data_IF_472252767579
#
_entry.id   IF_472252767579
#
_cell.length_a   1.000
_cell.length_b   1.000
_cell.length_c   1.000
_cell.angle_alpha   90.00
_cell.angle_beta   90.00
_cell.angle_gamma   90.00
#
_symmetry.space_group_name_H-M   'P 1'
#
loop_
_entity.id
_entity.type
_entity.pdbx_description
1 polymer ?
#
# COMPACT_ATOMS: atom_id res chain seq x y z
N UNK A 1 -0.53 22.08 17.88
CA UNK A 1 -1.43 23.35 17.53
C UNK A 1 -1.82 22.36 16.25
N UNK A 2 -3.65 22.85 15.65
CA UNK A 2 -3.40 22.73 14.37
C UNK A 2 -3.15 23.10 13.39
N UNK A 3 -2.55 24.36 13.39
CA UNK A 3 -2.01 25.39 12.19
C UNK A 3 -0.53 24.61 11.68
N UNK A 4 -0.01 23.67 12.56
CA UNK A 4 1.29 23.00 12.10
C UNK A 4 0.98 21.66 11.36
N UNK A 5 -0.45 21.26 10.76
CA UNK A 5 -0.45 20.24 10.01
C UNK A 5 -0.06 20.49 8.76
N UNK A 6 0.13 19.17 8.17
CA UNK A 6 1.10 19.29 7.25
C UNK A 6 0.35 17.90 5.98
N UNK A 7 -1.12 18.12 5.06
CA UNK A 7 -1.15 17.22 4.59
C UNK A 7 -0.39 16.45 3.10
N UNK A 8 0.17 15.41 3.93
CA UNK A 8 1.31 14.65 3.09
C UNK A 8 0.69 13.22 1.93
N UNK A 9 -0.05 12.86 2.02
CA UNK A 9 -0.94 12.07 0.47
C UNK A 9 -2.71 12.47 1.18
N UNK A 10 -3.06 12.64 -0.17
CA UNK A 10 -4.72 12.65 -0.02
C UNK A 10 -4.86 12.27 -1.52
N UNK A 11 -6.02 10.67 -1.18
CA UNK A 11 -6.57 10.39 -2.44
C UNK A 11 -8.13 9.94 -2.18
N UNK A 12 -8.80 9.86 -3.26
CA UNK A 12 -10.11 9.22 -3.17
C UNK A 12 -10.40 7.89 -3.37
N UNK A 13 -11.22 7.68 -2.07
CA UNK A 13 -11.96 6.09 -2.12
C UNK A 13 -13.42 6.28 -2.49
N UNK A 14 -13.85 5.67 -3.37
CA UNK A 14 -14.87 5.43 -3.86
C UNK A 14 -16.15 5.12 -2.91
N UNK A 15 -15.84 4.15 -2.24
CA UNK A 15 -17.06 3.75 -1.80
C UNK A 15 -17.48 3.52 0.22
N UNK A 16 -16.49 4.13 0.55
CA UNK A 16 -16.19 4.51 1.96
C UNK A 16 -16.22 4.08 2.72
N UNK A 17 -15.81 2.27 2.53
CA UNK A 17 -15.14 1.40 3.60
C UNK A 17 -13.97 0.72 2.48
N UNK A 18 -13.04 -0.05 3.72
CA UNK A 18 -12.02 -0.56 3.33
C UNK A 18 -10.85 0.55 2.51
N UNK A 19 -10.31 1.36 3.80
CA UNK A 19 -10.12 2.14 3.83
C UNK A 19 -8.31 1.73 4.13
N UNK A 20 -7.70 0.89 4.97
CA UNK A 20 -6.39 0.70 5.27
C UNK A 20 -6.15 1.59 6.28
N UNK A 21 -4.94 2.16 6.41
CA UNK A 21 -4.67 2.94 7.21
C UNK A 21 -3.93 2.70 8.05
N UNK A 22 -2.98 1.65 8.07
CA UNK A 22 -1.68 1.48 8.98
C UNK A 22 -0.77 2.23 8.21
N UNK A 23 -0.01 2.68 9.68
CA UNK A 23 1.25 3.60 9.74
C UNK A 23 2.71 3.14 10.04
N UNK A 24 3.65 3.10 9.24
CA UNK A 24 4.75 2.36 9.86
C UNK A 24 5.95 2.75 9.47
N UNK A 25 7.19 2.92 10.33
CA UNK A 25 8.13 3.62 9.83
C UNK A 25 8.78 2.53 9.40
N UNK A 26 10.03 2.32 8.44
CA UNK A 26 10.43 1.52 8.14
C UNK A 26 12.06 1.16 8.91
N UNK A 27 12.53 0.55 9.68
CA UNK A 27 13.72 0.57 10.81
C UNK A 27 14.71 0.99 10.04
N UNK A 28 15.12 0.23 9.22
CA UNK A 28 16.41 -0.09 8.13
C UNK A 28 16.18 1.41 6.91
N UNK A 29 15.41 2.18 6.43
CA UNK A 29 15.67 2.99 5.79
C UNK A 29 14.76 4.06 6.22
N UNK A 30 14.24 4.33 7.47
CA UNK A 30 13.41 5.72 7.96
C UNK A 30 12.45 5.49 6.79
N UNK A 31 11.99 5.70 6.03
CA UNK A 31 10.79 5.60 5.03
C UNK A 31 9.63 5.25 6.24
N UNK A 32 7.87 6.07 5.42
CA UNK A 32 7.07 5.82 5.82
C UNK A 32 6.51 4.69 4.98
N UNK A 33 5.82 3.63 5.64
CA UNK A 33 4.79 2.93 4.84
C UNK A 33 3.71 2.66 5.58
N UNK A 34 2.78 2.81 4.41
CA UNK A 34 1.06 3.15 4.50
C UNK A 34 0.25 2.17 3.66
N UNK A 35 -0.58 1.68 4.80
CA UNK A 35 -1.36 0.75 4.01
C UNK A 35 -2.68 1.14 3.11
N UNK A 36 -3.17 1.22 2.18
CA UNK A 36 -4.29 1.56 1.59
C UNK A 36 -5.12 0.43 1.39
N UNK A 37 -6.42 0.55 1.48
CA UNK A 37 -7.50 -0.51 1.56
C UNK A 37 -7.99 -0.56 -0.37
N UNK A 38 -8.89 -1.45 -0.83
CA UNK A 38 -9.25 -1.14 -2.34
C UNK A 38 -10.24 0.12 -2.43
N UNK A 39 -10.33 0.40 -1.36
CA UNK A 39 -11.45 1.60 -1.47
C UNK A 39 -12.82 0.99 -1.56
N UNK A 40 -12.99 -0.37 -1.28
CA UNK A 40 -14.11 -0.90 -0.78
C UNK A 40 -15.28 -1.31 -2.47
N UNK A 41 -17.03 -1.85 -1.93
CA UNK A 41 -17.42 -2.38 -2.99
C UNK A 41 -17.17 -3.83 -3.11
N UNK A 42 -18.23 -4.85 -2.82
CA UNK A 42 -18.07 -6.72 -3.17
C UNK A 42 -17.76 -6.73 -4.81
N UNK A 43 -16.50 -7.74 -5.06
CA UNK A 43 -15.33 -7.99 -5.91
C UNK A 43 -14.92 -6.93 -6.68
N UNK A 44 -14.68 -5.71 -5.87
CA UNK A 44 -14.11 -4.54 -6.58
C UNK A 44 -14.43 -4.48 -8.01
N UNK A 45 -15.51 -4.67 -8.62
CA UNK A 45 -16.08 -5.21 -9.60
C UNK A 45 -15.84 -4.02 -10.80
N UNK A 46 -15.72 -2.17 -10.74
CA UNK A 46 -15.99 -2.09 -11.12
C UNK A 46 -14.12 -0.77 -11.30
N UNK A 47 -13.40 -1.19 -10.10
CA UNK A 47 -12.60 -0.29 -9.83
C UNK A 47 -11.13 -1.01 -10.11
N UNK A 48 -11.23 -2.43 -9.65
CA UNK A 48 -9.94 -3.70 -10.00
C UNK A 48 -8.90 -2.47 -9.48
N UNK A 49 -9.24 -1.75 -8.42
CA UNK A 49 -8.32 -0.95 -7.17
C UNK A 49 -7.04 -2.11 -6.76
N UNK A 50 -7.44 -3.07 -6.51
CA UNK A 50 -6.28 -3.84 -5.98
C UNK A 50 -5.27 -4.14 -7.19
N UNK A 51 -5.22 -4.24 -8.64
CA UNK A 51 -4.47 -4.47 -10.01
C UNK A 51 -4.16 -3.33 -10.66
N UNK A 52 -4.49 -1.96 -10.06
CA UNK A 52 -4.82 -0.55 -11.47
C UNK A 52 -3.46 0.07 -10.67
N UNK A 53 -2.22 0.15 -11.19
CA UNK A 53 -1.03 0.67 -10.41
C UNK A 53 -0.80 2.05 -10.78
N UNK A 54 -1.75 2.80 -11.10
CA UNK A 54 -2.50 4.37 -11.58
C UNK A 54 -3.30 4.44 -10.37
N UNK A 55 -3.79 4.03 -9.37
CA UNK A 55 -4.07 4.60 -8.02
C UNK A 55 -3.32 3.76 -6.85
N UNK A 56 -3.63 4.29 -5.78
CA UNK A 56 -3.30 4.46 -4.45
C UNK A 56 -3.93 3.16 -3.60
N UNK A 57 -5.13 3.17 -4.22
CA UNK A 57 -5.98 2.11 -3.35
C UNK A 57 -5.34 0.90 -3.59
N UNK A 58 -5.62 0.10 -2.35
CA UNK A 58 -5.27 -1.39 -2.85
C UNK A 58 -3.56 -1.63 -2.96
N UNK A 59 -3.27 -1.43 -2.19
CA UNK A 59 -1.65 -1.07 -2.16
C UNK A 59 -1.10 -0.88 -0.77
N UNK A 60 0.50 -0.69 -0.71
CA UNK A 60 1.06 -0.44 0.72
C UNK A 60 2.10 -0.02 -0.59
N UNK A 61 2.33 1.59 0.14
CA UNK A 61 3.11 3.23 0.07
C UNK A 61 3.77 3.15 0.75
N UNK A 62 5.13 3.65 0.00
CA UNK A 62 6.19 3.64 0.70
C UNK A 62 6.78 5.58 0.35
N UNK A 63 6.58 6.57 1.58
CA UNK A 63 7.56 7.64 0.84
C UNK A 63 8.31 7.92 2.01
N UNK A 64 9.13 9.08 1.30
CA UNK A 64 10.12 10.00 2.34
C UNK A 64 9.40 11.25 2.91
N UNK A 65 9.00 11.67 4.04
CA UNK A 65 8.35 12.47 4.60
C UNK A 65 8.97 13.66 5.46
N UNK A 66 10.76 13.13 5.34
CA UNK A 66 12.21 14.09 5.74
C UNK A 66 12.22 15.13 4.58
N UNK A 67 12.60 14.85 3.52
CA UNK A 67 12.52 15.37 2.34
C UNK A 67 11.00 16.37 1.92
N UNK A 68 11.20 17.44 1.29
CA UNK A 68 9.95 17.82 1.00
C UNK A 68 10.57 17.77 -0.74
N UNK A 69 9.92 17.01 -1.81
CA UNK A 69 10.04 17.07 -2.86
C UNK A 69 9.99 18.93 -3.46
N UNK A 70 11.28 18.75 -4.29
CA UNK A 70 11.55 20.13 -5.06
C UNK A 70 10.62 20.62 -6.14
N UNK A 71 9.31 20.40 -6.18
CA UNK A 71 8.17 20.33 -6.83
C UNK A 71 6.98 20.79 -5.74
N UNK A 72 7.31 21.44 -4.45
CA UNK A 72 6.34 21.45 -3.48
C UNK A 72 5.31 20.87 -3.38
N UNK A 73 5.84 19.13 -2.99
CA UNK A 73 5.01 18.45 -2.23
C UNK A 73 5.73 18.18 -0.91
N UNK A 74 4.94 17.40 0.16
CA UNK A 74 5.31 17.87 1.17
C UNK A 74 5.82 16.58 1.58
N UNK A 75 6.28 15.53 0.96
CA UNK A 75 7.05 14.19 1.02
C UNK A 75 7.80 14.04 -0.71
N UNK A 76 8.56 13.37 -0.35
CA UNK A 76 9.20 13.15 -1.94
C UNK A 76 9.39 10.96 -1.67
N UNK A 77 9.55 10.83 -3.03
CA UNK A 77 9.40 9.25 -3.41
C UNK A 77 10.49 9.04 -3.76
N UNK A 78 10.56 7.40 -2.40
CA UNK A 78 12.09 7.13 -2.65
C UNK A 78 12.54 6.55 -4.17
N UNK A 79 13.46 6.96 -4.92
CA UNK A 79 13.76 6.68 -6.21
C UNK A 79 14.21 5.07 -5.78
N UNK A 80 14.63 3.95 -5.17
CA UNK A 80 14.75 2.92 -4.85
C UNK A 80 13.09 2.08 -5.06
N UNK A 81 11.86 2.96 -4.85
CA UNK A 81 10.98 2.43 -5.19
C UNK A 81 10.42 1.94 -6.66
N UNK A 82 9.90 0.44 -6.58
CA UNK A 82 9.73 -0.33 -7.46
C UNK A 82 9.31 0.12 -9.08
N UNK A 83 8.30 1.62 -9.08
CA UNK A 83 7.13 1.37 -10.08
C UNK A 83 7.94 2.79 -10.41
N UNK A 84 8.95 3.60 -9.83
CA UNK A 84 9.57 5.04 -10.39
C UNK A 84 9.81 5.00 -11.74
N UNK A 85 8.82 5.48 -12.65
CA UNK A 85 9.69 6.06 -14.02
C UNK A 85 8.75 5.07 -14.70
N UNK A 86 8.04 4.55 -14.13
CA UNK A 86 6.86 3.68 -15.20
C UNK A 86 5.37 4.67 -15.30
N UNK A 87 5.24 5.19 -16.58
CA UNK A 87 4.35 6.41 -17.04
C UNK A 87 2.32 6.17 -17.04
N UNK A 88 2.72 4.45 -16.47
CA UNK A 88 1.36 4.02 -15.72
C UNK A 88 0.94 3.83 -14.79
N UNK A 89 2.01 3.84 -13.51
CA UNK A 89 1.92 3.25 -12.16
C UNK A 89 2.29 4.39 -11.02
N UNK A 90 1.82 4.63 -9.87
CA UNK A 90 2.17 5.90 -8.90
C UNK A 90 3.57 5.17 -8.65
N UNK A 91 4.71 6.36 -8.51
CA UNK A 91 5.60 5.85 -8.17
C UNK A 91 5.92 5.42 -6.45
N UNK A 92 4.63 6.22 -5.80
CA UNK A 92 4.75 5.56 -4.33
C UNK A 92 4.10 4.32 -4.43
N UNK A 93 3.86 3.50 -4.98
CA UNK A 93 3.26 2.12 -4.67
C UNK A 93 5.20 1.10 -4.65
N UNK A 94 5.16 0.87 -2.94
CA UNK A 94 6.16 -0.47 -2.74
C UNK A 94 5.48 -1.80 -3.26
N UNK A 95 4.18 -2.20 -2.71
CA UNK A 95 3.72 -3.31 -2.80
C UNK A 95 1.79 -2.92 -3.44
N UNK A 96 1.25 -3.91 -4.46
CA UNK A 96 -0.18 -3.98 -5.12
C UNK A 96 -0.68 -5.67 -4.79
N UNK A 97 -2.02 -5.54 -4.84
CA UNK A 97 -2.92 -6.39 -5.36
C UNK A 97 -3.42 -6.84 -3.54
N UNK A 98 -3.57 -5.97 -2.81
CA UNK A 98 -4.23 -5.74 -1.51
C UNK A 98 -5.39 -5.44 -1.60
N UNK A 99 -6.16 -6.11 -0.41
CA UNK A 99 -8.06 -5.73 0.25
C UNK A 99 -8.09 -5.04 0.63
N UNK A 100 -8.06 -5.02 2.30
CA UNK A 100 -8.29 -4.35 3.30
C UNK A 100 -7.57 -4.33 4.41
N UNK A 101 -6.18 -4.14 3.63
CA UNK A 101 -5.08 -4.35 5.13
C UNK A 101 -5.29 -3.28 6.22
N UNK A 102 -5.70 -3.74 7.38
CA UNK A 102 -5.63 -2.61 8.55
C UNK A 102 -4.78 -2.65 9.39
N UNK A 103 -4.02 -3.85 9.34
CA UNK A 103 -2.79 -3.36 10.73
C UNK A 103 -1.66 -4.33 9.68
N UNK A 104 -0.04 -3.38 9.48
CA UNK A 104 1.15 -3.88 9.32
C UNK A 104 1.68 -3.57 10.69
N UNK A 105 2.91 -4.35 10.66
CA UNK A 105 4.12 -3.98 11.72
C UNK A 105 5.40 -4.91 10.85
N UNK A 106 6.55 -4.02 11.59
CA UNK A 106 7.66 -4.83 11.08
C UNK A 106 8.03 -5.66 12.04
N UNK A 107 8.93 -7.17 11.72
CA UNK A 107 9.64 -7.90 12.91
C UNK A 107 10.50 -6.85 13.18
N UNK A 108 10.62 -6.98 14.84
CA UNK A 108 11.78 -6.68 15.24
C UNK A 108 12.93 -7.02 15.43
N UNK A 109 12.74 -8.91 15.20
CA UNK A 109 14.18 -9.17 15.07
C UNK A 109 14.44 -9.48 13.36
N UNK A 110 13.73 -9.16 12.93
CA UNK A 110 13.81 -9.03 11.23
C UNK A 110 13.75 -7.49 10.52
N UNK A 111 14.04 -6.22 11.00
CA UNK A 111 13.59 -5.18 10.68
C UNK A 111 12.99 -4.83 9.42
N UNK A 112 13.34 -5.69 8.01
CA UNK A 112 13.26 -5.96 7.07
C UNK A 112 11.88 -6.36 6.54
N UNK A 113 11.75 -7.16 7.25
CA UNK A 113 10.30 -7.96 7.19
C UNK A 113 9.18 -7.20 7.64
N UNK A 114 8.05 -6.60 6.93
CA UNK A 114 6.71 -6.43 7.27
C UNK A 114 5.81 -6.93 7.19
N UNK A 115 4.76 -7.20 7.96
CA UNK A 115 4.07 -8.65 7.71
C UNK A 115 2.75 -7.55 7.82
N UNK A 116 1.42 -7.58 7.09
CA UNK A 116 0.04 -7.37 7.19
C UNK A 116 -0.58 -8.48 7.26
N UNK A 117 -1.80 -7.84 8.36
CA UNK A 117 -2.95 -8.61 7.54
C UNK A 117 -4.71 -7.80 6.67
N UNK A 118 -4.38 -8.99 6.06
CA UNK A 118 -5.35 -8.60 4.83
C UNK A 118 -6.70 -9.14 4.85
N UNK A 119 -7.73 -8.28 4.56
CA UNK A 119 -8.89 -9.23 5.07
C UNK A 119 -9.49 -9.10 4.04
N UNK A 120 -10.20 -10.65 3.50
CA UNK A 120 -10.65 -10.75 2.33
C UNK A 120 -12.33 -10.57 2.20
N UNK A 121 -12.72 -10.87 0.92
CA UNK A 121 -14.35 -10.69 0.61
C UNK A 121 -15.48 -11.63 1.45
N UNK A 122 -14.49 -13.09 1.15
CA UNK A 122 -15.16 -14.25 2.03
C UNK A 122 -14.57 -15.74 1.62
N UNK A 123 -13.39 -15.70 1.28
CA UNK A 123 -12.92 -17.24 1.29
C UNK A 123 -11.63 -17.17 2.47
N UNK A 124 -10.58 -16.68 2.39
CA UNK A 124 -9.21 -16.01 3.01
C UNK A 124 -9.21 -14.78 3.67
N UNK A 125 -9.11 -14.73 4.93
CA UNK A 125 -7.88 -14.06 5.67
C UNK A 125 -6.60 -14.42 5.59
N UNK A 126 -5.94 -13.33 5.26
CA UNK A 126 -4.65 -13.45 5.17
C UNK A 126 -3.66 -12.59 6.33
N UNK A 127 -2.83 -13.17 6.14
CA UNK A 127 -0.91 -12.45 6.33
C UNK A 127 0.08 -12.46 5.70
N UNK A 128 -0.10 -11.80 5.22
CA UNK A 128 1.17 -11.38 4.20
C UNK A 128 2.42 -10.86 4.64
N UNK A 129 3.65 -11.57 4.06
CA UNK A 129 5.16 -10.88 4.27
C UNK A 129 5.34 -9.77 2.39
N UNK A 130 4.88 -8.59 3.48
CA UNK A 130 5.00 -7.39 2.29
C UNK A 130 6.62 -7.30 1.21
N UNK A 131 6.67 -7.84 0.25
CA UNK A 131 7.87 -7.68 -0.54
C UNK A 131 8.21 -6.26 -1.47
N UNK A 132 8.71 -6.34 -1.60
CA UNK A 132 9.63 -4.75 -2.81
C UNK A 132 8.25 -5.45 -4.67
N UNK A 133 7.75 -4.62 -4.95
CA UNK A 133 6.99 -4.72 -6.02
C UNK A 133 6.10 -6.32 -6.03
N UNK A 134 5.93 -6.41 -4.82
CA UNK A 134 5.07 -7.88 -4.63
C UNK A 134 3.75 -7.53 -5.47
N UNK A 135 3.02 -8.23 -6.10
CA UNK A 135 1.29 -8.47 -6.19
C UNK A 135 0.77 -9.78 -5.48
N UNK A 136 0.12 -9.20 -4.64
CA UNK A 136 -0.92 -9.81 -4.02
C UNK A 136 -2.39 -10.39 -4.20
N UNK A 137 -2.80 -10.41 -5.47
CA UNK A 137 -3.84 -11.42 -6.28
C UNK A 137 -5.02 -10.53 -6.46
N UNK A 138 -5.33 -9.79 -4.95
CA UNK A 138 -6.54 -8.99 -4.87
C UNK A 138 -6.60 -7.94 -6.47
N UNK A 139 -7.94 -8.16 -6.63
CA UNK A 139 -9.29 -9.07 -6.55
C UNK A 139 -9.41 -10.23 -7.57
N UNK A 140 -8.40 -10.73 -8.15
CA UNK A 140 -8.56 -11.60 -9.19
C UNK A 140 -8.39 -12.96 -8.11
N UNK A 141 -7.21 -13.17 -7.07
CA UNK A 141 -7.00 -14.22 -5.72
C UNK A 141 -7.46 -13.83 -4.38
N UNK A 142 -7.94 -14.91 -3.53
CA UNK A 142 -7.44 -14.79 -2.45
C UNK A 142 -7.15 -16.04 -1.63
N UNK A 143 -6.06 -15.69 -0.61
CA UNK A 143 -5.16 -16.95 -0.04
C UNK A 143 -4.53 -17.77 -1.37
N UNK A 144 -4.12 -18.63 -0.63
CA UNK A 144 -3.42 -19.46 -1.55
C UNK A 144 -3.65 -19.66 -3.10
N UNK A 145 -4.97 -19.58 -4.02
CA UNK A 145 -5.92 -19.67 -4.89
C UNK A 145 -4.87 -19.44 -5.98
N UNK A 146 -3.57 -19.82 -6.53
CA UNK A 146 -2.33 -20.10 -7.60
C UNK A 146 -1.29 -18.59 -7.37
N UNK A 147 -0.74 -18.39 -6.38
CA UNK A 147 0.61 -17.94 -5.96
C UNK A 147 1.76 -18.64 -6.32
N UNK A 148 2.17 -19.01 -7.84
CA UNK A 148 3.35 -19.34 -7.84
C UNK A 148 4.46 -18.40 -7.19
N UNK A 149 5.58 -18.94 -6.91
CA UNK A 149 6.68 -17.71 -6.24
C UNK A 149 7.29 -17.37 -7.36
N UNK A 150 6.96 -15.80 -7.01
CA UNK A 150 7.47 -14.49 -7.95
C UNK A 150 9.23 -14.65 -7.32
#
# INVERSE_FOLDING_TARGET
DSASEVLVIDFSNAAGNHNGGSLNFGALDGFLYISTGDGGGSNDNAAQAGQDLAKLSGSILRVDVDTLSSTGGKYSVPATNPFVGMQAARPEIWAYGIRNTFRCRFDSAKPANLFCGDVGQGKWEEVNLISKGGNFGWVCLEGPDFRSSQ
#
